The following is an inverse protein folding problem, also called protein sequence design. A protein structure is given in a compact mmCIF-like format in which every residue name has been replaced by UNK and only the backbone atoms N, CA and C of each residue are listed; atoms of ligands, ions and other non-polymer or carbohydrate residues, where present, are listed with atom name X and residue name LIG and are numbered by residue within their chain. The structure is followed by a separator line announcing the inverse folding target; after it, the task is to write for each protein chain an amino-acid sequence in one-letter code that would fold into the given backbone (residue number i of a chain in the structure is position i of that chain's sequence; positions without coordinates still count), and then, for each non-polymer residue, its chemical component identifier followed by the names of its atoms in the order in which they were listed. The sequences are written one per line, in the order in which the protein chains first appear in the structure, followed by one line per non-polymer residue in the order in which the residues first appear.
data_IF_157365132058
#
_entry.id   IF_157365132058
#
_cell.length_a   1.000
_cell.length_b   1.000
_cell.length_c   1.000
_cell.angle_alpha   90.00
_cell.angle_beta   90.00
_cell.angle_gamma   90.00
#
_symmetry.space_group_name_H-M   'P 1'
#
loop_
_entity.id
_entity.type
_entity.pdbx_description
1 polymer ?
#
# COMPACT_ATOMS: atom_id res chain seq x y z
N UNK A 1 -18.43 -2.25 20.01
CA UNK A 1 -18.16 -1.60 19.08
C UNK A 1 -18.87 -1.35 17.80
N UNK A 2 -19.32 -0.59 17.38
CA UNK A 2 -20.62 -0.76 16.20
C UNK A 2 -19.52 -1.12 14.94
N UNK A 3 -19.43 -1.44 14.08
CA UNK A 3 -18.79 -1.60 12.49
C UNK A 3 -18.78 0.10 12.15
N UNK A 4 -17.98 0.86 11.99
CA UNK A 4 -17.71 1.80 11.10
C UNK A 4 -17.77 1.55 10.21
N UNK A 5 -18.54 2.23 9.64
CA UNK A 5 -19.13 2.01 8.32
C UNK A 5 -17.68 2.38 7.09
N UNK A 6 -16.42 1.78 6.82
CA UNK A 6 -16.04 2.18 5.93
C UNK A 6 -16.49 2.22 4.90
N UNK A 7 -16.21 3.52 4.21
CA UNK A 7 -16.74 3.84 2.43
C UNK A 7 -15.37 3.92 1.46
N UNK A 8 -15.42 3.27 0.11
CA UNK A 8 -14.68 3.83 -0.33
C UNK A 8 -14.23 4.93 -0.99
N UNK A 9 -13.02 5.17 -0.94
CA UNK A 9 -12.54 6.96 -1.36
C UNK A 9 -11.77 6.78 -2.24
N UNK A 10 -11.09 5.78 -3.10
CA UNK A 10 -10.71 5.41 -4.25
C UNK A 10 -9.65 4.25 -4.46
N UNK A 11 -8.75 4.24 -5.86
CA UNK A 11 -8.19 3.23 -5.95
C UNK A 11 -6.40 3.40 -5.63
N UNK A 12 -5.65 2.77 -5.26
CA UNK A 12 -4.30 2.87 -5.86
C UNK A 12 -3.60 2.11 -5.97
N UNK A 13 -2.62 2.16 -7.06
CA UNK A 13 -1.27 1.53 -7.40
C UNK A 13 -0.65 1.28 -6.82
N UNK A 14 -0.57 0.29 -5.94
CA UNK A 14 0.84 0.03 -4.70
C UNK A 14 1.93 -1.07 -5.20
N UNK A 15 1.58 -1.71 -6.22
CA UNK A 15 2.48 -3.19 -6.77
C UNK A 15 3.10 -2.63 -7.58
N UNK A 16 4.31 -3.41 -7.34
CA UNK A 16 5.39 -3.19 -7.66
C UNK A 16 5.75 -3.46 -9.43
N UNK A 17 5.84 -2.97 -10.40
CA UNK A 17 5.69 -3.68 -11.89
C UNK A 17 6.22 -4.56 -12.45
N UNK A 18 6.04 -5.46 -13.15
CA UNK A 18 6.77 -6.67 -13.10
C UNK A 18 8.26 -6.93 -13.91
N UNK A 19 8.45 -5.20 -14.86
CA UNK A 19 9.70 -4.66 -14.85
C UNK A 19 10.91 -4.89 -14.09
N UNK A 20 9.99 -3.93 -12.70
CA UNK A 20 11.06 -3.69 -11.83
C UNK A 20 11.63 -5.23 -11.15
N UNK A 21 10.97 -6.36 -10.77
CA UNK A 21 11.16 -7.54 -10.54
C UNK A 21 12.75 -8.01 -11.57
N UNK A 22 11.90 -8.34 -12.72
CA UNK A 22 12.65 -8.23 -14.03
C UNK A 22 13.98 -8.06 -13.66
N UNK A 23 14.32 -6.52 -13.36
CA UNK A 23 15.60 -5.42 -13.59
C UNK A 23 16.35 -6.04 -12.46
N UNK A 24 15.73 -6.23 -11.10
CA UNK A 24 16.44 -6.66 -10.10
C UNK A 24 16.93 -7.84 -10.00
N UNK A 25 16.65 -9.10 -10.89
CA UNK A 25 17.01 -10.13 -11.07
C UNK A 25 17.03 -11.40 -10.34
N UNK A 26 16.54 -11.23 -8.86
CA UNK A 26 16.41 -11.89 -8.31
C UNK A 26 15.14 -13.26 -7.92
N UNK A 27 15.48 -14.32 -7.35
CA UNK A 27 14.14 -15.31 -7.06
C UNK A 27 13.53 -14.33 -5.62
N UNK A 28 12.64 -13.10 -6.25
CA UNK A 28 11.85 -12.70 -5.09
C UNK A 28 10.20 -13.64 -4.65
N UNK A 29 9.75 -14.06 -3.52
CA UNK A 29 8.36 -13.84 -3.37
C UNK A 29 7.81 -12.99 -3.88
N UNK A 30 7.27 -12.76 -5.03
CA UNK A 30 6.64 -11.16 -5.48
C UNK A 30 5.49 -11.01 -4.63
N UNK A 31 4.56 -11.79 -4.18
CA UNK A 31 3.11 -11.78 -3.66
C UNK A 31 4.16 -11.58 -2.06
N UNK A 32 4.90 -12.11 -1.51
CA UNK A 32 5.11 -11.51 0.16
C UNK A 32 5.96 -9.87 -0.17
N UNK A 33 6.50 -10.05 -0.70
CA UNK A 33 6.65 -8.41 -1.47
C UNK A 33 5.71 -7.54 -1.40
N UNK A 34 5.07 -7.71 -2.32
CA UNK A 34 3.56 -6.62 -2.28
C UNK A 34 3.24 -6.69 -0.93
N UNK A 35 2.73 -7.72 -0.20
CA UNK A 35 1.95 -7.96 1.18
C UNK A 35 2.78 -6.77 2.06
N UNK A 36 4.00 -7.03 2.07
CA UNK A 36 4.81 -6.29 2.62
C UNK A 36 4.97 -4.41 2.54
N UNK A 37 4.59 -4.29 1.32
CA UNK A 37 4.94 -2.91 0.45
C UNK A 37 3.22 -2.52 0.94
N UNK A 38 2.24 -3.29 1.04
CA UNK A 38 0.69 -2.78 1.33
C UNK A 38 0.55 -2.57 2.98
N UNK A 39 1.52 -3.39 3.44
CA UNK A 39 1.74 -3.53 5.33
C UNK A 39 2.23 -2.31 5.59
N UNK A 40 3.41 -1.40 4.76
CA UNK A 40 3.85 -0.61 5.35
C UNK A 40 3.25 0.64 4.81
N UNK A 41 2.78 0.51 3.83
CA UNK A 41 1.32 1.44 2.92
C UNK A 41 0.35 1.59 4.40
N UNK A 42 0.32 1.11 4.99
CA UNK A 42 -1.09 0.99 5.61
C UNK A 42 -0.27 1.39 7.18
N UNK A 43 0.42 1.43 7.16
CA UNK A 43 1.24 1.90 8.98
C UNK A 43 1.57 3.47 8.55
N UNK A 44 1.50 4.12 7.33
CA UNK A 44 1.86 5.20 6.86
C UNK A 44 0.49 6.20 7.22
N UNK A 45 -0.74 5.65 6.87
CA UNK A 45 -1.92 6.30 6.64
C UNK A 45 -2.31 6.39 7.87
N UNK A 46 -3.28 7.37 7.49
CA UNK A 46 -3.85 8.08 9.05
C UNK A 46 -4.96 6.99 9.60
N UNK A 47 -5.22 7.19 11.06
CA UNK A 47 -5.98 6.07 11.91
C UNK A 47 -7.45 6.03 10.59
N UNK A 48 -8.03 5.32 10.73
CA UNK A 48 -9.43 5.40 10.05
C UNK A 48 -9.30 5.00 8.72
N UNK A 49 -8.19 5.08 7.85
CA UNK A 49 -8.03 4.81 6.32
C UNK A 49 -7.47 3.31 5.92
N UNK A 50 -7.67 2.85 5.67
CA UNK A 50 -6.57 1.47 5.02
C UNK A 50 -6.74 1.15 3.68
N UNK A 51 -5.88 0.80 3.04
CA UNK A 51 -5.56 -0.10 1.19
C UNK A 51 -5.58 -1.01 1.82
N UNK A 52 -6.50 -1.56 0.85
CA UNK A 52 -7.11 -3.40 0.32
C UNK A 52 -5.70 -3.98 -0.71
N UNK A 53 -5.81 -5.38 -0.87
CA UNK A 53 -4.40 -5.93 -1.27
C UNK A 53 -5.42 -5.83 -3.05
N UNK A 54 -6.15 -5.42 -3.02
CA UNK A 54 -7.33 -4.95 -4.55
C UNK A 54 -6.71 -3.79 -4.84
N UNK A 55 -5.89 -3.09 -3.95
CA UNK A 55 -5.51 -1.58 -4.08
C UNK A 55 -7.26 -0.34 -3.67
N UNK A 56 -8.00 -0.58 -3.43
CA UNK A 56 -9.06 -0.37 -2.82
C UNK A 56 -8.88 0.63 -1.89
N UNK A 57 -8.62 1.79 -1.55
CA UNK A 57 -8.78 3.06 -0.42
C UNK A 57 -10.43 2.85 0.40
N UNK A 58 -10.26 2.43 1.53
CA UNK A 58 -11.56 2.41 2.35
C UNK A 58 -10.99 3.25 3.53
N UNK A 59 -11.97 4.26 3.99
CA UNK A 59 -11.82 5.35 4.86
C UNK A 59 -13.33 5.42 5.90
N UNK A 60 -13.10 5.69 6.91
CA UNK A 60 -14.13 5.73 7.90
C UNK A 60 -14.36 7.27 7.40
N UNK A 61 -16.14 7.44 7.06
CA UNK A 61 -16.83 8.41 6.83
C UNK A 61 -16.20 9.65 7.10
N UNK A 62 -15.78 9.83 8.31
CA UNK A 62 -15.11 11.27 9.05
C UNK A 62 -13.52 11.21 8.17
N UNK A 63 -12.91 10.50 7.98
CA UNK A 63 -11.65 10.35 7.47
C UNK A 63 -11.95 10.72 5.71
N UNK A 64 -13.07 10.33 5.21
CA UNK A 64 -13.00 9.97 3.65
C UNK A 64 -12.47 10.98 2.94
N UNK A 65 -12.79 12.62 3.13
CA UNK A 65 -12.29 13.43 2.74
C UNK A 65 -11.18 13.70 2.81
N UNK A 66 -10.48 13.49 4.22
CA UNK A 66 -8.91 13.39 4.16
C UNK A 66 -7.93 12.37 3.54
N UNK A 67 -8.70 11.03 2.96
CA UNK A 67 -8.55 9.92 2.41
C UNK A 67 -8.53 10.04 1.02
N UNK A 68 -8.85 11.71 0.87
CA UNK A 68 -9.43 11.64 -1.01
C UNK A 68 -7.64 12.78 -1.14
N UNK A 69 -8.03 13.27 -0.67
CA UNK A 69 -6.77 14.63 -0.52
C UNK A 69 -5.18 13.63 0.16
N UNK A 70 -5.37 12.70 0.36
CA UNK A 70 -3.75 12.17 0.74
C UNK A 70 -2.85 11.98 -1.02
N UNK A 71 -1.69 12.69 -0.12
CA UNK A 71 -0.56 12.61 -1.48
C UNK A 71 -0.16 10.74 -1.89
N UNK A 72 -0.81 10.38 -2.45
CA UNK A 72 -0.44 9.28 -2.67
C UNK A 72 0.75 8.79 -3.70
N UNK A 73 1.49 9.44 -4.42
CA UNK A 73 2.38 9.34 -4.98
C UNK A 73 3.67 9.65 -4.47
N UNK A 74 3.67 10.68 -3.26
CA UNK A 74 5.03 10.75 -2.14
C UNK A 74 4.28 10.22 -0.67
N UNK A 75 3.18 9.81 -0.82
CA UNK A 75 3.42 8.39 0.24
C UNK A 75 4.02 6.67 -0.81
N UNK A 76 3.64 6.63 -1.16
CA UNK A 76 4.45 5.29 -2.24
C UNK A 76 6.02 5.27 -2.19
N UNK A 77 6.50 7.04 -2.77
CA UNK A 77 7.68 7.35 -2.75
C UNK A 77 8.42 6.96 -1.58
N UNK A 78 7.57 7.31 -0.65
CA UNK A 78 8.30 7.25 0.72
C UNK A 78 8.66 5.79 1.09
N UNK A 79 7.95 4.63 0.64
CA UNK A 79 8.13 3.66 1.16
C UNK A 79 9.77 3.21 0.24
N UNK A 80 10.55 2.60 0.96
CA UNK A 80 11.50 1.87 0.97
C UNK A 80 11.61 0.41 0.18
N UNK A 81 11.03 0.56 -0.95
CA UNK A 81 10.76 -0.45 -1.82
C UNK A 81 12.15 -1.43 -1.82
N UNK A 82 13.42 -1.02 -1.99
CA UNK A 82 14.75 -1.57 -1.99
C UNK A 82 14.98 -2.23 -0.79
N UNK A 83 15.22 -1.68 0.08
CA UNK A 83 14.93 -2.44 1.61
C UNK A 83 14.11 -3.63 1.35
N UNK A 84 12.52 -3.62 1.42
CA UNK A 84 11.88 -4.68 1.21
C UNK A 84 12.38 -5.55 0.31
N UNK A 85 13.02 -5.56 -0.50
CA UNK A 85 12.90 -6.24 -1.39
C UNK A 85 14.50 -7.40 -0.80
N UNK A 86 15.30 -6.03 -0.25
CA UNK A 86 16.60 -6.74 0.16
C UNK A 86 16.16 -8.07 1.67
N UNK A 87 15.05 -8.04 2.52
CA UNK A 87 14.87 -8.07 3.68
C UNK A 87 14.04 -9.86 3.19
N UNK A 88 13.40 -9.97 1.84
CA UNK A 88 12.70 -11.02 1.06
C UNK A 88 13.73 -11.68 -0.11
N UNK A 89 14.61 -11.14 -0.10
CA UNK A 89 16.14 -11.68 -1.36
C UNK A 89 16.11 -13.45 -0.54
N UNK A 90 16.18 -14.43 -0.79
CA UNK A 90 16.58 -15.65 -1.05
C UNK A 90 18.08 -15.78 -1.40
#
# INVERSE_FOLDING_TARGET
MRPMSRIETGIVSYTVSGDYFARVGADFDAEAVDDAILAELNRLLPRGVVVERSGRVLAEEAQAEEARNLDWTALLGSIDVDQILADHAR
#
